data_IF_114208932913
#
_entry.id   IF_114208932913
#
_cell.length_a   1.000
_cell.length_b   1.000
_cell.length_c   1.000
_cell.angle_alpha   90.00
_cell.angle_beta   90.00
_cell.angle_gamma   90.00
#
_symmetry.space_group_name_H-M   'P 1'
#
loop_
_entity.id
_entity.type
_entity.pdbx_description
1 polymer ?
#
# COMPACT_ATOMS: atom_id res chain seq x y z
N UNK A 1 34.87 1.80 53.26
CA UNK A 1 34.70 2.39 52.57
C UNK A 1 34.73 2.00 50.97
N UNK A 2 33.51 1.17 50.25
CA UNK A 2 33.25 0.90 48.93
C UNK A 2 31.69 1.42 48.54
N UNK A 3 31.83 2.03 47.61
CA UNK A 3 30.73 2.41 46.81
C UNK A 3 30.72 1.56 45.29
N UNK A 4 29.64 0.71 45.09
CA UNK A 4 29.17 0.51 44.28
C UNK A 4 28.60 1.06 43.64
N UNK A 5 28.57 1.51 41.86
CA UNK A 5 28.15 1.68 41.09
C UNK A 5 27.06 1.36 40.19
N UNK A 6 25.81 1.20 40.66
CA UNK A 6 24.48 0.27 39.91
C UNK A 6 24.56 1.27 38.45
N UNK A 7 24.89 0.86 37.35
CA UNK A 7 25.27 0.97 35.92
C UNK A 7 23.16 0.30 35.63
N UNK A 8 22.25 1.04 35.63
CA UNK A 8 21.36 0.76 35.12
C UNK A 8 21.25 0.65 33.80
N UNK A 9 21.41 -0.31 33.07
CA UNK A 9 21.05 -0.09 31.74
C UNK A 9 19.59 0.10 31.09
N UNK A 10 19.30 1.54 30.65
CA UNK A 10 17.82 1.44 30.18
C UNK A 10 17.95 1.00 28.63
N UNK A 11 17.16 -0.31 28.31
CA UNK A 11 16.72 -0.72 26.86
C UNK A 11 15.75 0.64 26.86
N UNK A 12 16.41 1.11 25.27
CA UNK A 12 15.17 2.52 24.64
C UNK A 12 14.68 0.91 24.04
N UNK A 13 13.84 0.63 24.11
CA UNK A 13 12.30 0.13 23.00
C UNK A 13 12.05 1.50 22.12
N UNK A 14 12.90 0.86 20.58
CA UNK A 14 12.77 1.96 19.66
C UNK A 14 11.74 1.72 19.12
N UNK A 15 10.64 2.79 18.68
CA UNK A 15 9.65 2.31 17.80
C UNK A 15 10.23 1.92 16.06
N UNK A 16 9.87 1.08 16.22
CA UNK A 16 9.55 0.75 14.62
C UNK A 16 8.93 1.30 14.15
N UNK A 17 9.70 2.25 13.66
CA UNK A 17 9.06 2.91 12.23
C UNK A 17 8.67 2.24 11.00
N UNK A 18 7.49 2.38 10.70
CA UNK A 18 7.01 1.64 9.54
C UNK A 18 7.85 2.31 8.53
N UNK A 19 9.09 1.27 7.58
CA UNK A 19 9.77 1.56 6.46
C UNK A 19 9.46 1.44 5.39
N UNK A 20 9.52 2.76 4.60
CA UNK A 20 9.14 2.73 2.99
C UNK A 20 9.46 1.59 2.64
N UNK A 21 8.72 0.47 1.80
CA UNK A 21 8.96 -0.74 1.48
C UNK A 21 9.04 -0.69 -0.42
N UNK A 22 10.43 -0.63 -0.57
CA UNK A 22 10.50 -0.93 -1.72
C UNK A 22 12.05 -0.57 -2.32
N UNK A 23 12.05 -0.64 -3.79
CA UNK A 23 10.95 -0.99 -5.05
C UNK A 23 10.95 -2.69 -5.25
N UNK A 24 11.43 -3.18 -4.19
CA UNK A 24 11.29 -5.18 -4.08
C UNK A 24 10.97 -5.58 -2.86
N UNK A 25 9.59 -5.92 -2.49
CA UNK A 25 8.83 -6.72 -1.26
C UNK A 25 8.19 -7.47 -1.63
N UNK A 26 7.86 -8.49 -0.67
CA UNK A 26 6.02 -9.04 -0.54
C UNK A 26 5.47 -7.98 0.06
N UNK A 27 4.29 -8.35 -0.70
CA UNK A 27 3.10 -7.44 0.30
C UNK A 27 1.77 -8.42 0.46
N UNK A 28 2.15 -9.01 1.33
CA UNK A 28 0.61 -10.18 2.15
C UNK A 28 -1.18 -8.75 2.10
N UNK A 29 -2.36 -9.49 1.54
CA UNK A 29 -2.94 -8.74 1.75
C UNK A 29 -4.26 -9.42 2.29
N UNK A 30 -4.33 -9.28 3.39
CA UNK A 30 -5.44 -9.88 4.49
C UNK A 30 -6.63 -9.14 5.15
N UNK A 31 -7.51 -9.86 5.57
CA UNK A 31 -8.82 -9.25 6.13
C UNK A 31 -8.42 -9.17 7.62
N UNK A 32 -8.63 -7.71 7.94
CA UNK A 32 -8.52 -7.43 9.44
C UNK A 32 -9.59 -6.50 10.13
N UNK A 33 -9.60 -6.33 11.41
CA UNK A 33 -10.65 -5.83 12.18
C UNK A 33 -9.51 -4.49 12.28
N UNK A 34 -10.22 -3.28 12.06
CA UNK A 34 -9.55 -1.77 11.88
C UNK A 34 -10.54 -0.51 12.51
N UNK A 35 -10.05 0.32 13.10
CA UNK A 35 -11.06 1.22 14.02
C UNK A 35 -10.45 2.98 13.91
N UNK A 36 -10.20 3.50 12.67
CA UNK A 36 -9.71 4.28 12.67
C UNK A 36 -10.24 5.96 12.42
N UNK A 37 -11.66 5.78 12.85
CA UNK A 37 -12.79 7.05 13.34
C UNK A 37 -13.48 6.16 14.51
N UNK A 38 -12.54 5.17 15.52
CA UNK A 38 -13.30 4.84 16.76
C UNK A 38 -14.49 3.91 16.22
N UNK A 39 -15.00 3.59 14.93
CA UNK A 39 -15.67 2.25 14.70
C UNK A 39 -15.11 0.94 14.20
N UNK A 40 -15.18 -0.16 15.01
CA UNK A 40 -14.49 -1.10 14.20
C UNK A 40 -15.38 -1.92 13.41
N UNK A 41 -14.75 -2.02 12.44
CA UNK A 41 -14.98 -2.99 11.11
C UNK A 41 -14.06 -3.62 10.35
N UNK A 42 -14.57 -4.91 10.05
CA UNK A 42 -13.73 -5.72 8.84
C UNK A 42 -13.04 -5.24 7.50
N UNK A 43 -11.79 -5.11 7.15
CA UNK A 43 -11.27 -4.49 5.83
C UNK A 43 -10.51 -5.43 5.30
N UNK A 44 -10.34 -4.60 4.42
CA UNK A 44 -8.97 -5.55 3.43
C UNK A 44 -8.18 -4.55 3.10
N UNK A 45 -6.58 -5.01 3.82
CA UNK A 45 -5.54 -4.68 4.08
C UNK A 45 -4.11 -5.09 4.04
N UNK A 46 -3.29 -3.82 2.66
CA UNK A 46 -2.07 -4.25 2.64
C UNK A 46 -1.24 -3.88 3.68
N UNK A 47 -0.60 -5.46 3.99
CA UNK A 47 0.89 -5.42 4.88
C UNK A 47 -0.20 -5.44 6.45
N UNK A 48 -1.68 -5.49 6.73
CA UNK A 48 -2.55 -5.21 7.69
C UNK A 48 -2.73 -3.70 8.63
N UNK A 49 -2.32 -3.06 7.91
CA UNK A 49 -2.51 -1.84 7.82
C UNK A 49 -3.25 -0.81 7.53
N UNK A 50 -4.01 -0.06 8.07
CA UNK A 50 -4.74 0.91 6.78
C UNK A 50 -4.29 2.53 7.14
N UNK A 51 -4.22 3.31 6.22
CA UNK A 51 -4.00 3.54 4.87
C UNK A 51 -2.55 1.92 4.82
N UNK A 52 -2.87 1.27 3.95
CA UNK A 52 -1.12 0.95 3.92
C UNK A 52 -0.46 1.41 3.23
N UNK A 53 1.01 0.23 3.71
CA UNK A 53 2.34 0.86 3.93
C UNK A 53 2.78 1.49 2.56
N UNK A 54 3.32 2.47 2.75
CA UNK A 54 4.54 3.12 1.81
C UNK A 54 5.59 2.53 1.33
N UNK A 55 4.85 2.14 -0.54
CA UNK A 55 5.72 1.76 -1.04
C UNK A 55 6.76 2.87 -2.07
N UNK A 56 7.81 2.81 -2.10
CA UNK A 56 8.67 4.10 -2.39
C UNK A 56 9.97 2.99 -3.05
N UNK A 57 10.58 3.87 -4.04
CA UNK A 57 11.96 3.88 -4.64
C UNK A 57 11.94 5.00 -5.52
N UNK A 58 13.46 4.88 -6.57
CA UNK A 58 13.57 6.21 -7.63
C UNK A 58 13.33 5.91 -8.90
N UNK A 59 13.42 6.65 -9.69
CA UNK A 59 12.56 7.13 -11.13
C UNK A 59 13.62 5.93 -12.05
N UNK A 60 13.28 5.12 -12.66
CA UNK A 60 13.98 4.35 -13.38
C UNK A 60 14.38 2.90 -12.12
N UNK A 61 13.85 3.08 -11.13
CA UNK A 61 13.90 1.74 -10.19
C UNK A 61 12.95 0.64 -10.84
N UNK A 62 13.38 -0.71 -10.98
CA UNK A 62 12.38 -2.03 -11.48
C UNK A 62 11.60 -2.84 -9.75
N UNK A 63 10.60 -1.98 -10.13
CA UNK A 63 9.29 -2.58 -8.87
C UNK A 63 9.14 -3.98 -9.05
N UNK A 64 9.38 -4.46 -7.98
CA UNK A 64 9.18 -6.34 -8.19
C UNK A 64 8.42 -6.24 -6.95
N UNK A 65 6.93 -6.23 -6.76
CA UNK A 65 6.17 -6.77 -5.71
C UNK A 65 5.69 -8.02 -5.89
N UNK A 66 5.97 -8.58 -4.90
CA UNK A 66 5.08 -9.65 -4.80
C UNK A 66 4.04 -9.96 -3.60
N UNK A 67 2.22 -9.64 -4.17
CA UNK A 67 1.43 -9.54 -4.01
C UNK A 67 1.01 -11.19 -3.36
N UNK A 68 0.39 -11.17 -1.90
CA UNK A 68 -0.06 -12.86 -1.65
C UNK A 68 -1.47 -12.72 -1.07
N UNK A 69 -2.12 -13.34 -1.92
CA UNK A 69 -3.41 -13.10 -1.05
C UNK A 69 -4.27 -14.20 -0.42
N UNK A 70 -4.35 -13.79 0.81
CA UNK A 70 -4.33 -14.26 1.80
C UNK A 70 -6.17 -13.62 2.30
N UNK A 71 -6.64 -13.51 1.61
CA UNK A 71 -8.30 -12.82 1.82
C UNK A 71 -9.02 -14.06 1.77
N UNK A 72 -10.04 -14.31 2.57
CA UNK A 72 -10.74 -14.92 3.34
C UNK A 72 -12.44 -14.84 3.67
N UNK A 73 -12.78 -13.42 3.76
CA UNK A 73 -14.48 -12.50 3.92
C UNK A 73 -14.48 -12.27 2.38
N UNK A 74 -15.98 -13.55 2.24
CA UNK A 74 -16.48 -13.68 0.81
C UNK A 74 -17.16 -12.38 0.89
N UNK A 75 -17.35 -11.54 1.69
CA UNK A 75 -18.41 -10.10 1.63
C UNK A 75 -17.26 -8.79 0.60
N UNK A 76 -16.07 -9.01 1.63
CA UNK A 76 -15.16 -7.70 0.47
C UNK A 76 -14.65 -8.66 -0.63
N UNK A 77 -15.20 -9.56 -0.99
CA UNK A 77 -14.20 -10.35 -2.22
C UNK A 77 -12.94 -10.75 -1.09
N UNK A 78 -12.64 -12.56 -2.12
CA UNK A 78 -11.19 -13.18 -1.81
C UNK A 78 -10.36 -13.31 -2.79
N UNK A 79 -10.69 -12.98 -4.44
CA UNK A 79 -10.39 -12.59 -5.11
C UNK A 79 -9.44 -11.25 -5.04
N UNK A 80 -8.59 -10.87 -5.16
CA UNK A 80 -7.69 -9.59 -5.67
C UNK A 80 -7.09 -9.05 -6.52
N UNK A 81 -6.35 -7.81 -6.87
CA UNK A 81 -5.38 -7.63 -8.16
C UNK A 81 -5.26 -6.23 -7.46
N UNK A 82 -4.11 -5.53 -7.68
CA UNK A 82 -3.73 -4.22 -7.76
C UNK A 82 -3.08 -3.37 -8.65
N UNK A 83 -3.54 -2.49 -9.09
CA UNK A 83 -3.21 -1.41 -9.71
C UNK A 83 -2.41 -0.22 -9.45
N UNK A 84 -0.67 -0.11 -10.09
CA UNK A 84 -0.37 1.23 -9.65
C UNK A 84 -0.44 2.16 -10.39
N UNK A 85 -1.58 2.57 -9.31
CA UNK A 85 -2.28 4.23 -9.92
C UNK A 85 -1.06 4.83 -11.05
N UNK A 86 -1.13 5.82 -11.97
CA UNK A 86 -0.65 6.71 -12.51
C UNK A 86 0.91 6.13 -13.45
N UNK A 87 1.16 4.95 -12.89
CA UNK A 87 2.05 4.14 -13.78
C UNK A 87 1.98 3.64 -15.27
N UNK A 88 2.68 4.21 -16.44
CA UNK A 88 2.05 4.41 -18.01
C UNK A 88 2.58 2.70 -18.30
N UNK A 89 2.80 1.65 -17.44
CA UNK A 89 3.02 0.03 -17.75
C UNK A 89 3.71 0.15 -19.26
N UNK A 90 4.52 0.38 -19.58
CA UNK A 90 5.26 0.50 -20.89
C UNK A 90 6.29 -0.77 -21.30
N UNK A 91 5.32 -2.11 -21.88
CA UNK A 91 5.82 -3.10 -22.54
C UNK A 91 5.59 -4.18 -20.73
N UNK A 92 4.64 -3.81 -19.84
CA UNK A 92 4.62 -4.31 -18.76
C UNK A 92 2.76 -4.20 -19.08
N UNK A 93 2.17 -4.20 -19.30
CA UNK A 93 0.72 -4.42 -19.19
C UNK A 93 -0.03 -4.80 -18.37
N UNK A 94 0.58 -6.10 -18.15
CA UNK A 94 0.04 -7.90 -17.80
C UNK A 94 0.03 -7.17 -16.50
N UNK A 95 1.21 -6.15 -15.73
CA UNK A 95 1.36 -5.99 -14.41
C UNK A 95 0.10 -4.58 -13.99
N UNK A 96 -0.53 -4.02 -14.89
CA UNK A 96 -1.31 -2.87 -14.80
C UNK A 96 -2.49 -3.07 -13.68
N UNK A 97 -3.05 -4.31 -13.43
CA UNK A 97 -3.85 -4.75 -12.61
C UNK A 97 -5.12 -4.52 -12.54
N UNK A 98 -5.36 -4.16 -13.55
CA UNK A 98 -7.30 -4.24 -14.31
C UNK A 98 -7.65 -5.51 -14.07
N UNK A 99 -8.69 -6.03 -13.26
CA UNK A 99 -8.50 -7.33 -13.77
C UNK A 99 -10.01 -7.40 -14.76
N UNK A 100 -9.88 -8.50 -15.49
CA UNK A 100 -10.95 -8.40 -17.50
C UNK A 100 -10.58 -7.90 -17.79
N UNK A 101 -9.20 -7.31 -17.49
CA UNK A 101 -9.08 -6.47 -18.87
C UNK A 101 -6.82 -6.49 -19.14
N UNK A 102 -6.34 -6.56 -18.00
CA UNK A 102 -4.95 -6.68 -18.12
C UNK A 102 -4.73 -7.94 -17.38
N UNK A 103 -5.50 -8.28 -16.35
CA UNK A 103 -4.95 -9.89 -15.90
C UNK A 103 -6.25 -10.19 -15.15
N UNK A 104 -6.03 -11.47 -14.84
CA UNK A 104 -7.75 -11.76 -13.93
C UNK A 104 -7.34 -11.54 -12.12
N UNK A 105 -8.02 -11.72 -11.28
CA UNK A 105 -7.75 -11.52 -10.72
C UNK A 105 -6.99 -12.58 -9.67
N UNK A 106 -5.71 -12.42 -8.57
CA UNK A 106 -5.10 -13.15 -7.84
C UNK A 106 -6.06 -14.36 -7.19
N UNK A 107 -5.84 -15.07 -6.68
CA UNK A 107 -6.73 -16.53 -6.28
C UNK A 107 -6.15 -16.65 -4.75
N UNK A 108 -7.18 -17.20 -3.72
CA UNK A 108 -7.26 -16.70 -2.75
C UNK A 108 -6.27 -18.12 -2.37
N UNK A 109 -5.27 -17.29 -1.34
CA UNK A 109 -3.66 -17.92 -1.19
C UNK A 109 -2.59 -18.34 -2.22
N UNK A 110 -2.90 -17.57 -3.49
CA UNK A 110 -2.18 -17.78 -4.73
C UNK A 110 -0.93 -16.25 -4.57
N UNK A 111 0.17 -16.53 -5.23
CA UNK A 111 0.42 -15.12 -5.01
C UNK A 111 1.04 -14.42 -7.16
N UNK A 112 1.24 -13.26 -6.90
CA UNK A 112 1.53 -12.48 -8.55
C UNK A 112 2.38 -11.30 -8.02
N UNK A 113 3.54 -12.01 -9.07
CA UNK A 113 4.72 -10.62 -9.14
C UNK A 113 4.07 -10.01 -10.13
N UNK A 114 4.48 -8.52 -9.32
CA UNK A 114 4.32 -7.23 -10.71
C UNK A 114 6.01 -6.80 -10.62
N UNK A 115 5.84 -6.48 -11.93
CA UNK A 115 7.56 -6.32 -12.12
C UNK A 115 7.24 -5.45 -13.57
N UNK A 116 7.65 -4.26 -12.70
CA UNK A 116 7.43 -3.38 -13.59
C UNK A 116 8.80 -2.19 -13.67
N UNK A 117 8.63 -0.88 -14.40
CA UNK A 117 9.85 0.07 -14.40
C UNK A 117 9.10 1.31 -15.10
N UNK A 118 9.15 1.87 -13.92
CA UNK A 118 8.44 3.77 -13.97
C UNK A 118 9.30 4.51 -15.05
N UNK A 119 9.59 4.13 -16.16
CA UNK A 119 10.93 4.49 -17.33
C UNK A 119 10.05 5.90 -17.11
N UNK A 120 11.16 7.13 -16.79
CA UNK A 120 11.15 8.49 -16.89
C UNK A 120 10.02 9.24 -16.30
N UNK A 121 9.36 8.44 -14.93
CA UNK A 121 8.36 8.49 -14.53
C UNK A 121 8.79 9.02 -13.02
N UNK A 122 8.54 10.24 -12.54
CA UNK A 122 8.68 10.89 -10.94
C UNK A 122 7.57 11.44 -10.44
N UNK A 123 7.04 11.39 -9.00
CA UNK A 123 6.13 12.16 -8.30
C UNK A 123 5.58 11.15 -7.40
N UNK A 124 4.39 11.95 -5.95
CA UNK A 124 3.65 11.00 -5.65
C UNK A 124 2.33 11.08 -6.80
N UNK A 125 2.12 9.40 -6.84
CA UNK A 125 1.13 8.85 -6.76
C UNK A 125 0.21 8.48 -5.96
N UNK A 126 -1.31 8.29 -5.76
CA UNK A 126 -2.06 7.69 -5.37
C UNK A 126 -1.83 6.49 -5.86
N UNK A 127 -0.98 5.64 -5.48
CA UNK A 127 -1.30 4.20 -5.75
C UNK A 127 -2.75 3.73 -5.29
N UNK A 128 -3.48 2.81 -5.83
CA UNK A 128 -5.02 2.39 -5.17
C UNK A 128 -6.15 3.60 -5.33
N UNK A 129 -5.25 4.02 -6.06
CA UNK A 129 -7.02 5.10 -5.87
C UNK A 129 -7.33 5.74 -7.91
N UNK A 130 -7.71 5.50 -8.67
CA UNK A 130 -9.38 5.25 -8.35
C UNK A 130 -9.65 4.62 -9.67
N UNK A 131 -10.65 4.01 -10.75
CA UNK A 131 -11.40 3.19 -10.47
C UNK A 131 -11.76 1.39 -11.28
N UNK A 132 -12.42 0.73 -10.43
CA UNK A 132 -12.18 -0.45 -10.46
C UNK A 132 -10.42 -0.99 -11.00
N UNK A 133 -10.43 -2.51 -10.68
CA UNK A 133 -10.91 -3.48 -10.88
C UNK A 133 -11.30 -5.24 -10.00
N UNK A 134 -10.98 -5.15 -8.85
CA UNK A 134 -12.59 -6.08 -8.27
C UNK A 134 -13.29 -5.49 -7.78
N UNK A 135 -14.51 -4.98 -8.43
CA UNK A 135 -15.80 -4.65 -8.00
C UNK A 135 -15.12 -3.46 -7.47
N UNK A 136 -15.60 -3.18 -5.95
CA UNK A 136 -15.42 -1.85 -4.83
C UNK A 136 -14.84 -2.15 -3.79
N UNK A 137 -13.36 -3.28 -4.05
CA UNK A 137 -12.25 -3.47 -2.90
C UNK A 137 -11.52 -2.33 -2.32
N UNK A 138 -11.61 -1.84 -2.93
CA UNK A 138 -10.51 -0.39 -2.65
C UNK A 138 -10.94 0.40 -1.71
N UNK A 139 -12.59 0.45 -1.81
CA UNK A 139 -13.42 1.19 -0.52
C UNK A 139 -13.51 0.49 0.98
N UNK A 140 -13.00 -0.86 0.69
CA UNK A 140 -12.79 -1.98 2.06
C UNK A 140 -11.60 -2.07 2.69
N UNK A 141 -10.67 -0.96 2.00
CA UNK A 141 -9.46 -0.54 2.81
C UNK A 141 -8.11 -0.47 1.61
N UNK A 142 -8.01 -1.51 0.61
CA UNK A 142 -7.14 -2.03 0.19
C UNK A 142 -6.58 -0.64 -0.74
N UNK A 143 -5.72 0.19 -0.23
CA UNK A 143 -5.00 1.65 -1.16
C UNK A 143 -3.91 1.61 -0.02
N UNK A 144 -3.01 2.58 -0.05
CA UNK A 144 -1.73 3.00 0.58
C UNK A 144 -0.91 4.11 -0.79
N UNK A 145 0.11 4.61 -0.26
CA UNK A 145 0.89 5.56 -1.16
C UNK A 145 2.18 4.98 -1.94
N UNK A 146 2.32 5.29 -3.07
CA UNK A 146 3.29 5.64 -3.68
C UNK A 146 4.25 6.57 -4.38
N UNK A 147 5.34 6.44 -3.94
CA UNK A 147 6.47 7.48 -4.25
C UNK A 147 7.71 7.47 -4.96
N UNK A 148 7.36 8.03 -6.61
CA UNK A 148 9.13 7.82 -7.15
C UNK A 148 10.02 8.91 -6.90
N UNK A 149 10.96 8.59 -6.17
CA UNK A 149 11.71 9.98 -5.93
C UNK A 149 12.46 10.09 -7.31
N UNK A 150 12.86 11.56 -7.50
CA UNK A 150 13.96 11.64 -8.21
C UNK A 150 15.22 12.22 -7.38
N UNK A 151 16.33 11.61 -7.53
CA UNK A 151 17.63 12.32 -6.79
C UNK A 151 17.97 13.41 -8.06
N UNK A 152 17.10 13.78 -9.06
CA UNK A 152 17.48 15.05 -9.60
C UNK A 152 16.31 16.12 -9.80
N UNK A 153 15.44 15.85 -8.59
CA UNK A 153 14.02 16.94 -9.09
C UNK A 153 14.78 18.28 -8.82
N UNK A 154 13.98 18.50 -9.81
CA UNK A 154 14.27 20.24 -10.00
C UNK A 154 13.58 21.10 -9.31
N UNK A 155 13.11 20.69 -8.43
CA UNK A 155 12.64 21.46 -6.89
C UNK A 155 13.25 20.96 -5.54
N UNK A 156 13.98 20.24 -5.33
CA UNK A 156 14.76 19.67 -4.21
C UNK A 156 15.76 20.81 -3.36
N UNK A 157 15.59 21.97 -4.00
CA UNK A 157 16.35 23.44 -3.63
C UNK A 157 15.49 23.68 -2.34
N UNK A 158 13.93 23.32 -2.87
CA UNK A 158 12.67 24.54 -2.40
C UNK A 158 11.69 23.56 -1.02
N UNK A 159 12.87 22.85 -0.65
CA UNK A 159 11.95 22.01 0.78
C UNK A 159 13.40 21.49 1.56
N UNK A 160 13.40 21.14 2.90
CA UNK A 160 14.37 20.86 4.04
C UNK A 160 14.11 19.05 4.03
N UNK A 161 13.16 18.73 3.96
CA UNK A 161 12.56 17.46 4.22
C UNK A 161 11.70 16.90 3.22
N UNK A 162 11.53 15.88 2.47
CA UNK A 162 10.83 14.71 2.01
C UNK A 162 10.92 13.77 2.44
N UNK A 163 9.64 12.86 2.88
CA UNK A 163 9.98 11.73 3.42
C UNK A 163 8.55 10.44 4.34
N UNK A 164 8.53 9.68 4.40
CA UNK A 164 6.86 9.20 5.02
C UNK A 164 6.74 9.69 5.69
N UNK A 165 6.81 10.97 6.74
CA UNK A 165 6.35 11.95 7.25
C UNK A 165 5.33 12.89 6.75
N UNK A 166 6.14 13.47 5.16
CA UNK A 166 5.63 14.41 4.35
C UNK A 166 3.81 14.21 3.83
N UNK A 167 4.11 12.93 3.54
CA UNK A 167 2.97 12.02 3.12
C UNK A 167 1.62 12.40 3.63
N UNK A 168 0.94 13.04 3.01
CA UNK A 168 -0.63 12.99 3.71
C UNK A 168 -1.54 12.53 2.92
N UNK A 169 -2.32 11.33 3.41
CA UNK A 169 -3.26 10.68 2.40
C UNK A 169 -4.44 10.89 2.94
N UNK A 170 -5.77 11.51 2.09
CA UNK A 170 -6.91 11.44 2.80
C UNK A 170 -7.81 10.56 1.80
N UNK A 171 -8.66 9.48 3.04
CA UNK A 171 -9.53 8.36 2.78
C UNK A 171 -10.96 8.91 3.08
N UNK A 172 -11.73 8.84 2.52
CA UNK A 172 -12.97 8.44 2.89
C UNK A 172 -13.64 6.88 3.63
N UNK A 173 -13.95 7.07 4.98
CA UNK A 173 -14.52 5.87 5.49
C UNK A 173 -15.63 5.90 5.94
N UNK A 174 -16.27 4.38 5.39
CA UNK A 174 -17.22 3.75 5.21
C UNK A 174 -17.86 2.44 6.45
N UNK A 175 -18.66 2.62 7.83
CA UNK A 175 -18.86 1.93 8.57
C UNK A 175 -19.60 0.43 7.52
N UNK A 176 -20.19 0.55 6.78
CA UNK A 176 -20.96 -0.50 6.59
C UNK A 176 -19.74 -1.22 4.74
N UNK A 177 -19.80 -2.26 4.59
CA UNK A 177 -18.64 -2.98 3.56
C UNK A 177 -19.48 -2.54 2.32
N UNK A 178 -18.64 -2.50 0.83
CA UNK A 178 -19.01 -1.75 0.49
C UNK A 178 -20.02 -2.46 -0.94
N UNK A 179 -19.65 -3.91 -0.76
CA UNK A 179 -21.39 -4.74 -1.12
C UNK A 179 -21.95 -4.80 -0.23
N UNK A 180 -22.15 -4.48 1.20
CA UNK A 180 -23.70 -4.44 1.78
C UNK A 180 -24.32 -2.63 1.75
N UNK A 181 -23.66 -1.98 1.32
CA UNK A 181 -24.16 -0.39 1.50
C UNK A 181 -25.05 -0.63 0.31
N UNK A 182 -26.24 0.90 0.48
CA UNK A 182 -27.24 1.24 -0.17
C UNK A 182 -26.63 0.81 -1.92
N UNK A 183 -27.60 -0.26 -2.36
CA UNK A 183 -27.66 -0.30 -3.99
C UNK A 183 -28.08 1.15 -4.40
N UNK A 184 -27.12 2.16 -5.12
CA UNK A 184 -27.87 3.37 -5.86
C UNK A 184 -28.81 2.91 -6.85
N UNK A 185 -29.76 2.83 -7.11
CA UNK A 185 -30.54 2.52 -8.22
C UNK A 185 -30.31 2.85 -9.94
#
# INVERSE_FOLDING_TARGET
MKHGLLLALSLAFGTLGCLAVGPVLTLPIVDADVTPDGYTRQAVLPNGTFPGPLISGNKNDNFRINVVNLLTNETMLTGTTIHWHGIFQRHSAYADGLAFVNQCPIAPNDTFLYDFTPVGQTGTAPSYVRITHYMTQYCDGLRGPLVIYDPQDPYLAWYDVDDESTIITLADWLHTAARLGAQYP
#
